data_IF_931452366581
#
_entry.id   IF_931452366581
#
_cell.length_a   1.000
_cell.length_b   1.000
_cell.length_c   1.000
_cell.angle_alpha   90.00
_cell.angle_beta   90.00
_cell.angle_gamma   90.00
#
_symmetry.space_group_name_H-M   'P 1'
#
loop_
_entity.id
_entity.type
_entity.pdbx_description
1 polymer ?
#
# COMPACT_ATOMS: atom_id res chain seq x y z
N UNK A 1 12.34 -7.95 -18.43
CA UNK A 1 12.57 -6.35 -17.89
C UNK A 1 11.49 -5.87 -18.40
N UNK A 2 10.69 -5.70 -19.20
CA UNK A 2 9.61 -4.86 -19.88
C UNK A 2 8.27 -5.37 -19.09
N UNK A 3 8.34 -6.62 -18.19
CA UNK A 3 7.32 -7.02 -17.56
C UNK A 3 7.18 -6.29 -16.12
N UNK A 4 8.64 -6.60 -15.64
CA UNK A 4 8.72 -5.86 -14.43
C UNK A 4 9.04 -4.54 -14.14
N UNK A 5 8.98 -3.98 -15.37
CA UNK A 5 8.86 -2.43 -15.34
C UNK A 5 7.54 -2.26 -15.30
N UNK A 6 6.63 -2.81 -16.18
CA UNK A 6 5.26 -2.66 -16.00
C UNK A 6 4.85 -2.89 -15.03
N UNK A 7 4.90 -3.72 -14.21
CA UNK A 7 4.52 -3.75 -12.72
C UNK A 7 4.76 -3.12 -11.43
N UNK A 8 6.44 -2.26 -11.89
CA UNK A 8 6.65 -1.65 -11.07
C UNK A 8 6.12 0.07 -11.00
N UNK A 9 5.81 0.50 -11.85
CA UNK A 9 4.85 1.45 -12.46
C UNK A 9 3.74 1.56 -12.04
N UNK A 10 2.56 0.46 -12.28
CA UNK A 10 1.80 0.44 -11.55
C UNK A 10 1.79 0.23 -9.89
N UNK A 11 2.86 0.06 -9.68
CA UNK A 11 2.83 0.12 -7.36
C UNK A 11 3.04 1.25 -7.69
N UNK A 12 3.84 1.91 -8.24
CA UNK A 12 4.08 3.61 -8.31
C UNK A 12 2.90 4.64 -8.53
N UNK A 13 2.02 3.89 -9.38
CA UNK A 13 0.72 4.73 -9.62
C UNK A 13 -0.22 4.58 -8.27
N UNK A 14 -0.09 2.99 -7.67
CA UNK A 14 -0.81 2.53 -6.67
C UNK A 14 -0.58 3.37 -5.49
N UNK A 15 0.66 3.38 -5.08
CA UNK A 15 1.07 4.11 -3.58
C UNK A 15 0.59 5.98 -3.98
N UNK A 16 1.01 6.37 -5.03
CA UNK A 16 0.43 7.39 -5.46
C UNK A 16 -1.15 7.88 -5.22
N UNK A 17 -1.91 7.20 -5.29
CA UNK A 17 -3.18 6.48 -5.38
C UNK A 17 -3.85 7.03 -3.80
N UNK A 18 -2.81 6.03 -3.21
CA UNK A 18 -2.54 5.47 -1.72
C UNK A 18 -2.72 7.01 -0.52
N UNK A 19 -1.63 7.65 -1.65
CA UNK A 19 -1.04 9.20 -0.74
C UNK A 19 -1.97 9.82 -0.88
N UNK A 20 -2.88 9.99 -2.18
CA UNK A 20 -3.89 10.74 -2.47
C UNK A 20 -5.21 10.82 -1.54
N UNK A 21 -5.23 9.87 -1.55
CA UNK A 21 -6.78 9.08 -0.85
C UNK A 21 -6.43 9.57 1.28
N UNK A 22 -5.01 8.89 1.51
CA UNK A 22 -5.23 9.54 2.86
C UNK A 22 -4.94 10.74 3.53
N UNK A 23 -4.74 11.91 2.06
CA UNK A 23 -4.12 12.68 2.04
C UNK A 23 -5.81 13.56 2.57
N UNK A 24 -6.28 13.19 1.46
CA UNK A 24 -7.48 13.55 1.68
C UNK A 24 -8.96 13.31 3.29
N UNK A 25 -8.54 12.25 3.26
CA UNK A 25 -9.13 11.74 4.49
C UNK A 25 -8.50 12.42 6.02
N UNK A 26 -7.06 12.71 6.07
CA UNK A 26 -6.66 13.57 6.76
C UNK A 26 -7.29 15.13 6.95
N UNK A 27 -7.53 15.33 5.58
CA UNK A 27 -8.10 16.86 5.79
C UNK A 27 -9.59 16.84 6.00
N UNK A 28 -10.70 15.55 5.65
CA UNK A 28 -11.64 15.35 5.96
C UNK A 28 -12.04 15.46 7.23
N UNK A 29 -11.01 14.52 7.71
CA UNK A 29 -10.90 14.70 9.50
C UNK A 29 -10.29 15.65 10.66
N UNK A 30 -10.03 16.73 9.97
CA UNK A 30 -9.38 17.88 10.48
C UNK A 30 -9.88 18.39 11.85
N UNK A 31 -11.02 18.35 12.59
CA UNK A 31 -11.98 18.41 13.14
C UNK A 31 -11.41 17.42 14.26
N UNK A 32 -11.07 16.29 14.53
CA UNK A 32 -10.26 15.50 15.06
C UNK A 32 -9.08 14.86 14.57
N UNK A 33 -8.02 15.83 15.77
CA UNK A 33 -6.73 15.29 15.76
C UNK A 33 -6.46 14.05 15.71
N UNK A 34 -6.60 12.59 16.08
CA UNK A 34 -6.42 11.66 16.24
C UNK A 34 -6.53 10.71 14.94
N UNK A 35 -7.70 11.59 14.05
CA UNK A 35 -8.06 10.85 12.80
C UNK A 35 -7.61 11.24 11.76
N UNK A 36 -6.93 13.32 12.06
CA UNK A 36 -6.42 13.67 10.87
C UNK A 36 -4.98 13.02 10.88
N UNK A 37 -4.35 12.83 12.84
CA UNK A 37 -2.52 12.93 12.46
C UNK A 37 -2.28 11.41 12.11
N UNK A 38 -3.87 9.97 12.38
CA UNK A 38 -4.00 8.96 11.76
C UNK A 38 -3.15 8.75 10.13
N UNK A 39 -4.55 9.68 9.58
CA UNK A 39 -4.36 9.60 8.07
C UNK A 39 -3.11 10.50 7.51
N UNK A 40 -3.04 11.30 8.24
CA UNK A 40 -1.83 11.74 7.59
C UNK A 40 0.03 11.09 7.71
N UNK A 41 -0.26 10.46 8.54
CA UNK A 41 0.70 9.80 8.96
C UNK A 41 1.10 8.41 7.72
N UNK A 42 -0.01 8.08 7.29
CA UNK A 42 -0.74 7.02 6.09
C UNK A 42 0.12 7.53 4.91
N UNK A 43 -0.44 8.69 4.53
CA UNK A 43 -0.14 9.78 3.92
C UNK A 43 1.22 9.89 3.46
N UNK A 44 1.88 9.81 4.25
CA UNK A 44 3.23 10.31 4.13
C UNK A 44 4.30 9.07 3.68
N UNK A 45 3.91 8.38 4.65
CA UNK A 45 4.61 6.71 4.41
C UNK A 45 4.38 6.09 3.05
N UNK A 46 3.02 6.06 2.30
CA UNK A 46 2.52 6.01 0.40
C UNK A 46 3.36 7.01 -0.03
N UNK A 47 3.92 8.15 0.00
CA UNK A 47 4.25 9.08 -0.63
C UNK A 47 6.16 8.30 -0.39
N UNK A 48 6.90 7.83 0.72
CA UNK A 48 8.32 7.00 0.75
C UNK A 48 8.02 5.54 0.11
N UNK A 49 6.75 4.97 0.19
CA UNK A 49 6.52 3.67 -0.86
C UNK A 49 6.64 3.41 -2.25
N UNK A 50 6.05 5.04 -2.42
CA UNK A 50 6.07 5.42 -3.95
C UNK A 50 7.74 5.76 -4.72
N UNK A 51 8.28 6.46 -3.65
CA UNK A 51 10.13 6.99 -3.82
C UNK A 51 10.54 5.79 -3.83
N UNK A 52 10.46 4.91 -3.27
CA UNK A 52 11.05 3.53 -3.15
C UNK A 52 10.57 2.55 -4.55
N UNK A 53 9.60 3.36 -5.00
CA UNK A 53 9.22 2.34 -6.46
C UNK A 53 9.71 2.68 -7.06
N UNK A 54 9.81 4.27 -7.42
CA UNK A 54 10.82 4.93 -8.25
C UNK A 54 12.25 4.56 -8.67
N UNK A 55 12.94 4.26 -6.97
CA UNK A 55 14.41 4.10 -7.15
C UNK A 55 14.10 2.56 -7.78
N UNK A 56 13.48 1.47 -7.29
CA UNK A 56 13.55 0.29 -7.96
C UNK A 56 13.50 0.19 -9.42
N UNK A 57 12.18 0.91 -10.28
CA UNK A 57 12.47 1.45 -11.63
C UNK A 57 13.82 2.01 -12.24
N UNK A 58 14.49 2.97 -11.55
CA UNK A 58 15.95 3.29 -11.80
C UNK A 58 16.79 2.11 -12.25
N UNK A 59 16.98 1.38 -10.80
CA UNK A 59 17.49 0.17 -10.40
C UNK A 59 17.45 -0.94 -11.53
N UNK A 60 16.27 -1.15 -12.11
CA UNK A 60 16.11 -2.32 -12.94
C UNK A 60 16.39 -1.71 -14.46
N UNK A 61 16.47 -0.51 -14.81
CA UNK A 61 16.63 0.48 -16.03
C UNK A 61 18.26 0.49 -16.05
N UNK A 62 18.78 0.42 -14.88
CA UNK A 62 19.79 0.35 -15.08
C UNK A 62 20.98 -1.19 -15.09
N UNK A 63 20.32 -1.93 -14.73
CA UNK A 63 20.84 -2.95 -14.23
C UNK A 63 21.28 -3.50 -15.67
N UNK A 64 22.45 -4.09 -15.80
CA UNK A 64 23.20 -4.74 -16.87
C UNK A 64 22.54 -6.32 -16.99
N UNK A 65 22.13 -7.07 -16.03
CA UNK A 65 21.63 -8.05 -15.41
C UNK A 65 20.32 -8.57 -16.21
N UNK A 66 19.77 -9.39 -17.22
CA UNK A 66 18.63 -9.18 -17.35
C UNK A 66 17.69 -10.43 -16.18
N UNK A 67 16.51 -9.32 -15.86
CA UNK A 67 15.42 -9.95 -14.85
C UNK A 67 15.02 -11.29 -15.35
N UNK A 68 14.05 -11.84 -14.70
CA UNK A 68 13.56 -13.12 -14.78
C UNK A 68 12.02 -13.13 -15.12
N UNK A 69 11.17 -13.03 -15.91
CA UNK A 69 10.05 -12.93 -16.09
C UNK A 69 9.66 -13.28 -14.85
N UNK A 70 8.90 -12.24 -14.01
CA UNK A 70 7.98 -11.97 -13.27
C UNK A 70 6.21 -12.65 -13.59
N UNK A 71 5.62 -13.24 -12.78
CA UNK A 71 4.00 -13.43 -12.72
C UNK A 71 3.32 -12.81 -11.86
N UNK A 72 2.84 -11.55 -12.10
CA UNK A 72 2.46 -10.23 -11.26
C UNK A 72 1.25 -10.61 -11.48
N UNK A 73 -0.05 -10.44 -10.67
CA UNK A 73 -0.90 -10.01 -11.06
C UNK A 73 -1.27 -8.80 -11.17
N UNK A 74 -1.26 -8.01 -12.49
CA UNK A 74 -1.96 -6.77 -12.65
C UNK A 74 -2.92 -6.13 -12.23
N UNK A 75 -4.44 -7.40 -12.59
CA UNK A 75 -5.57 -6.54 -12.87
C UNK A 75 -5.90 -6.16 -11.22
N UNK A 76 -5.22 -7.33 -9.78
CA UNK A 76 -4.96 -6.92 -8.45
C UNK A 76 -4.77 -5.52 -8.27
N UNK A 77 -3.10 -5.33 -8.70
CA UNK A 77 -2.81 -3.35 -8.67
C UNK A 77 -4.31 -3.02 -9.45
N UNK A 78 -4.94 -2.87 -10.33
CA UNK A 78 -5.91 -1.80 -10.64
C UNK A 78 -6.90 -1.87 -10.08
N UNK A 79 -7.43 -3.14 -9.44
CA UNK A 79 -8.83 -3.11 -9.03
C UNK A 79 -8.49 -2.34 -7.05
N UNK A 80 -6.99 -2.51 -6.80
CA UNK A 80 -7.16 -1.36 -5.36
C UNK A 80 -6.68 -0.10 -5.98
N UNK A 81 -6.37 0.24 -6.86
CA UNK A 81 -5.74 2.06 -7.82
C UNK A 81 -7.39 2.24 -7.95
N UNK A 82 -8.38 1.13 -8.47
CA UNK A 82 -9.71 1.85 -8.80
C UNK A 82 -10.73 1.98 -7.70
N UNK A 83 -10.49 0.99 -6.42
CA UNK A 83 -10.95 1.55 -5.16
C UNK A 83 -10.44 2.74 -4.41
N UNK A 84 -9.41 2.62 -4.62
CA UNK A 84 -8.68 4.31 -3.36
C UNK A 84 -9.56 5.23 -4.24
N UNK A 85 -9.59 5.49 -6.03
CA UNK A 85 -9.92 5.87 -6.60
C UNK A 85 -11.59 6.70 -6.42
N UNK A 86 -12.36 5.26 -6.36
CA UNK A 86 -13.67 5.63 -6.22
C UNK A 86 -13.82 6.16 -4.88
N UNK A 87 -13.54 5.54 -3.85
CA UNK A 87 -13.67 5.96 -2.25
C UNK A 87 -13.52 7.61 -2.21
N UNK A 88 -12.29 8.02 -2.98
CA UNK A 88 -11.72 9.36 -2.94
C UNK A 88 -12.66 10.06 -3.05
N UNK A 89 -13.79 9.51 -4.30
CA UNK A 89 -15.25 10.64 -4.69
C UNK A 89 -15.86 10.84 -3.82
N UNK A 90 -15.88 10.21 -2.25
CA UNK A 90 -17.40 10.49 -1.49
C UNK A 90 -16.65 11.77 -0.58
N UNK A 91 -17.86 12.52 -0.51
CA UNK A 91 -17.44 14.20 -0.11
C UNK A 91 -17.71 14.38 1.50
N UNK A 92 -18.06 13.62 1.89
CA UNK A 92 -18.69 13.30 3.47
C UNK A 92 -18.33 12.11 4.09
N UNK A 93 -17.32 11.08 4.01
CA UNK A 93 -17.25 9.73 4.18
C UNK A 93 -17.21 9.88 6.34
N UNK A 94 -18.18 8.44 6.80
CA UNK A 94 -17.66 8.58 7.51
C UNK A 94 -16.41 7.80 8.41
N UNK A 95 -15.93 8.02 9.68
CA UNK A 95 -14.53 7.22 9.90
C UNK A 95 -14.80 5.86 9.88
N UNK A 96 -15.97 5.67 10.58
CA UNK A 96 -16.08 3.86 10.24
C UNK A 96 -15.92 3.32 8.70
N UNK A 97 -16.64 4.41 7.57
CA UNK A 97 -16.19 3.79 5.85
C UNK A 97 -14.94 4.13 5.52
N UNK A 98 -14.33 5.33 6.15
CA UNK A 98 -13.01 5.80 5.77
C UNK A 98 -11.82 4.47 6.28
N UNK A 99 -11.87 4.05 7.47
CA UNK A 99 -11.28 2.73 8.20
C UNK A 99 -11.76 1.66 7.31
N UNK A 100 -12.77 1.20 6.86
CA UNK A 100 -13.15 -0.28 6.76
C UNK A 100 -12.56 -0.29 5.03
N UNK A 101 -12.94 0.91 4.26
CA UNK A 101 -11.88 0.81 3.24
C UNK A 101 -10.18 1.07 3.09
N UNK A 102 -9.41 1.69 4.23
CA UNK A 102 -8.00 1.11 4.83
C UNK A 102 -7.76 0.08 5.27
N UNK A 103 -8.50 -0.53 5.85
CA UNK A 103 -8.42 -1.95 5.59
C UNK A 103 -8.34 -2.99 4.81
N UNK A 104 -9.65 -2.73 4.18
CA UNK A 104 -9.25 -3.72 2.78
C UNK A 104 -8.28 -3.24 1.94
N UNK A 105 -7.77 -1.90 1.84
CA UNK A 105 -6.95 -1.75 0.47
C UNK A 105 -5.49 -2.12 1.34
N UNK A 106 -5.03 -2.15 2.61
CA UNK A 106 -3.59 -2.43 3.49
C UNK A 106 -3.93 -4.13 3.74
N UNK A 107 -4.93 -4.33 3.51
CA UNK A 107 -4.81 -6.29 3.95
C UNK A 107 -4.41 -6.06 2.33
N UNK A 108 -4.97 -6.35 1.65
CA UNK A 108 -4.50 -6.45 -0.04
C UNK A 108 -3.55 -6.14 -0.39
N UNK A 109 -2.84 -5.34 0.35
CA UNK A 109 -1.59 -4.77 -0.23
C UNK A 109 -0.49 -5.59 0.35
N UNK A 110 -0.91 -6.47 1.71
CA UNK A 110 -0.02 -6.85 2.63
C UNK A 110 -0.02 -8.30 2.20
N UNK A 111 -0.76 -8.63 1.52
CA UNK A 111 -1.14 -10.07 1.13
C UNK A 111 0.33 -10.18 0.13
N UNK A 112 1.11 -9.81 0.36
CA UNK A 112 2.47 -10.56 -0.60
C UNK A 112 2.87 -11.20 -1.51
N UNK A 113 1.82 -10.73 -2.75
CA UNK A 113 1.85 -10.81 -4.16
C UNK A 113 3.59 -10.42 -4.80
N UNK A 114 3.23 -9.18 -3.99
CA UNK A 114 4.00 -8.03 -5.53
C UNK A 114 5.80 -8.77 -4.66
N UNK A 115 5.83 -8.59 -3.26
CA UNK A 115 6.99 -8.60 -2.94
C UNK A 115 7.93 -10.28 -3.33
N UNK A 116 7.03 -11.01 -3.22
CA UNK A 116 7.51 -12.50 -3.14
C UNK A 116 8.11 -13.02 -4.48
N UNK A 117 6.89 -12.11 -5.40
CA UNK A 117 7.45 -12.37 -6.96
C UNK A 117 8.69 -11.75 -7.79
N UNK A 118 9.04 -10.62 -7.09
CA UNK A 118 9.95 -9.60 -7.12
C UNK A 118 11.43 -10.13 -6.53
N UNK A 119 11.31 -10.56 -5.72
CA UNK A 119 12.29 -11.32 -4.72
C UNK A 119 12.98 -12.89 -5.27
N UNK A 120 12.07 -13.23 -6.68
CA UNK A 120 12.57 -14.12 -6.69
C UNK A 120 13.43 -13.71 -8.59
N UNK A 121 13.22 -12.36 -8.77
CA UNK A 121 13.46 -11.91 -10.12
C UNK A 121 15.48 -11.46 -9.79
N UNK A 122 15.31 -11.21 -8.71
CA UNK A 122 16.66 -10.60 -8.56
C UNK A 122 17.08 -10.27 -6.97
N UNK A 123 18.13 -10.79 -6.42
CA UNK A 123 18.16 -10.39 -4.98
C UNK A 123 18.98 -9.56 -4.70
N UNK A 124 19.49 -8.19 -5.27
CA UNK A 124 19.80 -7.23 -4.98
C UNK A 124 18.89 -6.59 -4.92
N UNK A 125 17.36 -6.38 -5.49
CA UNK A 125 16.49 -5.95 -5.24
C UNK A 125 15.27 -6.21 -4.02
N UNK A 126 15.89 -7.56 -3.30
CA UNK A 126 15.21 -8.05 -2.36
C UNK A 126 15.18 -6.99 -1.10
N UNK A 127 16.41 -6.54 -1.12
CA UNK A 127 16.59 -5.67 0.27
C UNK A 127 15.91 -4.71 0.34
N UNK A 128 15.63 -4.08 -1.06
CA UNK A 128 14.05 -2.86 -0.99
C UNK A 128 13.21 -3.13 -0.76
N UNK A 129 12.89 -4.43 -1.40
CA UNK A 129 11.41 -5.01 -1.24
C UNK A 129 10.91 -5.44 0.10
N UNK A 130 11.85 -5.72 0.74
CA UNK A 130 11.51 -6.35 2.12
C UNK A 130 11.60 -4.99 3.16
N UNK A 131 11.97 -3.97 2.68
CA UNK A 131 12.24 -2.55 3.54
C UNK A 131 10.63 -2.36 3.48
N UNK A 132 9.53 -2.42 1.93
CA UNK A 132 8.41 -1.90 1.90
C UNK A 132 7.28 -2.68 2.14
N UNK A 133 7.94 -4.21 2.77
CA UNK A 133 6.88 -4.99 3.14
C UNK A 133 6.85 -4.45 4.45
N UNK A 134 8.08 -4.53 5.09
CA UNK A 134 8.01 -4.15 6.65
C UNK A 134 6.93 -2.86 6.60
N UNK A 135 7.00 -1.97 6.23
CA UNK A 135 6.28 -0.67 6.25
C UNK A 135 4.77 -1.33 5.79
N UNK A 136 4.14 -1.97 5.19
CA UNK A 136 2.59 -2.35 5.10
C UNK A 136 2.14 -3.24 5.87
N UNK A 137 3.20 -3.67 6.50
CA UNK A 137 3.02 -4.48 7.55
C UNK A 137 2.79 -3.86 9.17
N UNK A 138 3.48 -2.79 9.44
CA UNK A 138 3.25 -1.40 10.46
C UNK A 138 1.88 -1.01 10.35
N UNK A 139 1.86 -0.27 8.66
CA UNK A 139 0.08 -0.04 8.57
C UNK A 139 -0.91 -0.37 8.49
N UNK A 140 -0.62 -2.02 8.79
CA UNK A 140 -1.70 -2.70 8.38
C UNK A 140 -2.36 -2.62 10.12
N UNK A 141 -1.19 -3.21 10.90
CA UNK A 141 -1.10 -3.22 12.38
C UNK A 141 -1.91 -2.23 12.83
N UNK A 142 -1.14 -0.23 12.32
CA UNK A 142 -1.58 0.80 12.94
C UNK A 142 -3.57 0.78 12.83
N UNK A 143 -3.69 -0.37 11.33
CA UNK A 143 -4.99 0.39 10.83
C UNK A 143 -5.85 -0.71 11.73
N UNK A 144 -5.35 -1.75 11.70
CA UNK A 144 -6.40 -2.71 12.75
C UNK A 144 -6.49 -2.20 14.07
N UNK A 145 -5.79 -1.93 15.03
CA UNK A 145 -5.66 -0.74 15.82
C UNK A 145 -7.04 -0.04 16.07
N UNK A 146 -6.52 1.01 14.90
CA UNK A 146 -7.69 1.82 15.10
C UNK A 146 -8.88 1.51 14.67
N UNK A 147 -9.40 0.68 13.59
CA UNK A 147 -10.34 -0.10 13.52
C UNK A 147 -11.63 -0.80 14.83
N UNK A 148 -10.60 -0.94 15.22
CA UNK A 148 -11.24 -1.81 16.89
C UNK A 148 -11.66 -0.70 17.56
N UNK A 149 -10.43 0.38 17.64
CA UNK A 149 -11.23 1.70 18.52
C UNK A 149 -13.04 2.02 17.92
N UNK A 150 -12.77 1.82 16.75
CA UNK A 150 -14.05 2.52 16.22
C UNK A 150 -15.31 1.34 15.63
N UNK A 151 -15.01 -0.49 16.37
CA UNK A 151 -15.49 -1.20 16.20
C UNK A 151 -15.82 -1.44 14.72
N UNK A 152 -14.94 -1.12 13.71
CA UNK A 152 -15.13 -1.60 12.21
C UNK A 152 -14.89 -2.81 12.34
N UNK A 153 -15.30 -3.88 11.49
CA UNK A 153 -15.19 -5.16 11.24
C UNK A 153 -13.64 -5.19 10.65
N UNK A 154 -12.90 -6.30 11.20
CA UNK A 154 -11.55 -6.58 10.93
C UNK A 154 -11.09 -8.22 9.99
N UNK A 155 -10.40 -8.02 9.15
CA UNK A 155 -10.49 -9.00 8.27
C UNK A 155 -9.67 -10.14 9.11
N UNK A 156 -9.81 -11.35 8.40
CA UNK A 156 -9.53 -12.51 9.00
C UNK A 156 -8.43 -12.78 9.15
N UNK A 157 -7.25 -11.68 8.43
CA UNK A 157 -5.69 -11.90 8.62
C UNK A 157 -5.46 -11.05 10.06
N UNK A 158 -6.10 -10.55 10.71
CA UNK A 158 -6.03 -9.47 12.14
C UNK A 158 -5.57 -10.59 12.99
N UNK A 159 -5.43 -12.39 12.76
CA UNK A 159 -5.41 -13.30 13.63
C UNK A 159 -4.25 -13.83 13.50
N UNK A 160 -3.12 -13.70 12.38
CA UNK A 160 -1.78 -14.47 12.06
C UNK A 160 -0.92 -13.05 12.56
N UNK A 161 -1.29 -11.84 12.83
CA UNK A 161 -0.36 -10.33 12.68
C UNK A 161 -0.68 -10.72 14.43
N UNK A 162 -0.58 -11.00 15.28
CA UNK A 162 -0.75 -10.93 16.09
C UNK A 162 0.20 -11.86 16.99
N UNK A 163 1.14 -12.27 16.53
CA UNK A 163 2.16 -13.28 16.99
C UNK A 163 3.67 -13.30 16.78
N UNK A 164 3.60 -11.86 16.75
CA UNK A 164 5.34 -11.62 16.41
C UNK A 164 5.55 -10.65 17.63
#
# INVERSE_FOLDING_TARGET
>A
MEKILKVLNRIEELEESLADLYSRLSRAFADNKEEHDFFASLSEEEESHRDLARYQIRLVRNSREPFTDVDIDIACIESLMSRAREFAQHTAPTIEDALQVTLELETNLAEHYISSAIKQANPEVSGLIDNLCLGCRKHLRECIEMGKRYHVPLPDLADDLSQD
#
